data_IF_456726537531
#
_entry.id   IF_456726537531
#
_cell.length_a   1.000
_cell.length_b   1.000
_cell.length_c   1.000
_cell.angle_alpha   90.00
_cell.angle_beta   90.00
_cell.angle_gamma   90.00
#
_symmetry.space_group_name_H-M   'P 1'
#
loop_
_entity.id
_entity.type
_entity.pdbx_description
1 polymer ?
#
# COMPACT_ATOMS: atom_id res chain seq x y z
N UNK A 1 -9.94 -8.22 -3.58
CA UNK A 1 -9.21 -7.70 -2.56
C UNK A 1 -8.65 -6.05 -2.70
N UNK A 2 -8.71 -5.44 -1.45
CA UNK A 2 -8.20 -3.98 -1.94
C UNK A 2 -6.80 -3.30 -1.69
N UNK A 3 -6.43 -2.93 -2.98
CA UNK A 3 -4.95 -2.69 -3.46
C UNK A 3 -4.49 -2.41 -1.88
N UNK A 4 -5.13 -1.26 -0.95
CA UNK A 4 -4.15 -0.92 -0.26
C UNK A 4 -4.01 -2.31 0.76
N UNK A 5 -4.63 -3.31 0.99
CA UNK A 5 -4.22 -4.46 1.99
C UNK A 5 -3.77 -4.86 1.57
N UNK A 6 -3.58 -5.39 0.13
CA UNK A 6 -2.02 -6.26 -0.76
C UNK A 6 -0.96 -5.71 -0.35
N UNK A 7 -1.04 -4.20 -0.70
CA UNK A 7 -0.18 -3.57 -0.37
C UNK A 7 0.69 -3.49 1.11
N UNK A 8 -0.16 -3.39 2.03
CA UNK A 8 0.38 -3.36 3.51
C UNK A 8 0.64 -5.09 4.32
N UNK A 9 -0.17 -5.54 3.39
CA UNK A 9 0.29 -7.08 3.96
C UNK A 9 1.88 -7.77 3.33
N UNK A 10 2.53 -7.04 1.95
CA UNK A 10 3.33 -7.41 1.25
C UNK A 10 4.61 -6.37 2.30
N UNK A 11 4.15 -4.94 2.78
CA UNK A 11 4.79 -4.53 3.94
C UNK A 11 5.44 -4.86 4.89
N UNK A 12 4.35 -5.18 5.57
CA UNK A 12 4.48 -5.76 6.69
C UNK A 12 5.18 -7.74 6.60
N UNK A 13 5.58 -8.29 5.36
CA UNK A 13 5.94 -9.41 5.24
C UNK A 13 4.84 -10.80 4.89
N UNK A 14 3.88 -10.71 5.21
CA UNK A 14 2.66 -11.40 4.72
C UNK A 14 2.67 -12.40 3.90
N UNK A 15 2.59 -11.61 2.58
CA UNK A 15 2.50 -11.89 0.97
C UNK A 15 4.09 -11.88 -0.05
N UNK A 16 4.27 -12.30 -0.56
CA UNK A 16 5.50 -11.89 -1.72
C UNK A 16 5.08 -10.89 -3.02
N UNK A 17 5.91 -10.52 -3.50
CA UNK A 17 5.70 -9.38 -4.68
C UNK A 17 4.84 -9.87 -5.78
N UNK A 18 5.28 -11.73 -5.66
CA UNK A 18 4.45 -12.15 -6.86
C UNK A 18 3.41 -12.46 -6.38
N UNK A 19 3.36 -12.53 -5.04
CA UNK A 19 1.62 -12.94 -4.73
C UNK A 19 0.56 -11.88 -4.82
N UNK A 20 1.58 -10.24 -4.37
CA UNK A 20 0.86 -9.27 -5.08
C UNK A 20 0.35 -8.96 -6.64
N UNK A 21 1.62 -9.43 -7.41
CA UNK A 21 0.84 -9.53 -9.21
C UNK A 21 -0.14 -10.47 -9.24
N UNK A 22 -0.24 -11.14 -8.32
CA UNK A 22 -1.49 -12.24 -8.82
C UNK A 22 -2.69 -11.90 -8.40
N UNK A 23 -2.55 -11.28 -7.07
CA UNK A 23 -4.00 -10.49 -6.55
C UNK A 23 -4.13 -9.49 -7.07
N UNK A 24 -3.28 -8.60 -7.82
CA UNK A 24 -3.86 -7.49 -8.12
C UNK A 24 -3.70 -7.44 -9.89
N UNK A 25 -3.61 -8.47 -10.15
CA UNK A 25 -3.35 -8.69 -11.82
C UNK A 25 -2.32 -7.42 -12.70
N UNK A 26 -1.26 -7.24 -12.29
CA UNK A 26 -0.27 -6.21 -12.45
C UNK A 26 1.07 -6.39 -12.47
N UNK A 27 1.29 -6.06 -13.12
CA UNK A 27 2.90 -6.11 -12.76
C UNK A 27 3.89 -5.90 -11.57
N UNK A 28 5.13 -6.30 -11.57
CA UNK A 28 5.76 -5.65 -10.01
C UNK A 28 6.61 -4.33 -10.43
N UNK A 29 7.00 -3.71 -11.34
CA UNK A 29 6.91 -2.33 -11.50
C UNK A 29 5.87 -1.51 -11.16
N UNK A 30 4.78 -1.82 -11.88
CA UNK A 30 3.29 -1.02 -11.32
C UNK A 30 3.10 -0.98 -10.26
N UNK A 31 3.08 -2.14 -9.42
CA UNK A 31 2.86 -2.21 -8.01
C UNK A 31 4.03 -1.72 -7.14
N UNK A 32 5.01 -1.23 -7.28
CA UNK A 32 5.97 -0.63 -7.01
C UNK A 32 5.76 0.89 -6.76
N UNK A 33 5.36 1.64 -7.94
CA UNK A 33 5.26 2.66 -8.21
C UNK A 33 3.61 2.87 -7.30
N UNK A 34 2.41 2.45 -7.38
CA UNK A 34 1.61 2.23 -6.28
C UNK A 34 1.97 2.13 -4.72
N UNK A 35 3.31 1.66 -4.21
CA UNK A 35 3.57 1.46 -2.70
C UNK A 35 4.03 3.42 -2.88
N UNK A 36 4.49 3.71 -3.83
CA UNK A 36 5.48 5.36 -3.58
C UNK A 36 3.74 5.92 -2.96
N UNK A 37 2.80 5.98 -3.83
CA UNK A 37 1.62 6.91 -3.84
C UNK A 37 0.89 6.37 -2.52
N UNK A 38 1.03 5.01 -1.97
CA UNK A 38 0.29 5.24 -1.20
C UNK A 38 0.91 5.38 0.86
N UNK A 39 2.54 5.39 0.73
CA UNK A 39 3.59 5.78 1.18
C UNK A 39 3.02 7.30 1.73
N UNK A 40 3.22 8.30 0.31
CA UNK A 40 2.56 9.52 0.33
C UNK A 40 1.50 9.97 1.41
N UNK A 41 0.19 8.76 1.39
CA UNK A 41 -1.30 8.96 0.89
C UNK A 41 -1.26 9.11 2.55
N UNK A 42 -0.34 8.14 2.98
CA UNK A 42 -0.27 7.61 4.85
C UNK A 42 0.28 8.40 5.40
N UNK A 43 1.10 8.90 4.99
CA UNK A 43 1.90 10.15 5.48
C UNK A 43 1.09 11.69 5.47
N UNK A 44 0.23 12.07 4.72
CA UNK A 44 -0.93 13.04 4.80
C UNK A 44 -1.93 12.08 5.06
N UNK A 45 -2.48 11.10 5.96
CA UNK A 45 -3.77 10.78 6.89
C UNK A 45 -3.16 11.21 8.23
N UNK A 46 -1.95 10.87 8.83
CA UNK A 46 -1.45 10.96 9.56
C UNK A 46 -1.58 12.28 10.30
N UNK A 47 -1.36 13.56 9.26
CA UNK A 47 -0.87 14.58 9.68
C UNK A 47 -2.12 15.45 9.47
N UNK A 48 -3.72 14.93 9.40
CA UNK A 48 -4.41 15.33 9.27
C UNK A 48 -5.74 14.98 10.68
N UNK A 49 -5.06 14.41 11.98
CA UNK A 49 -5.79 14.84 13.11
C UNK A 49 -5.72 16.02 13.61
N UNK A 50 -7.14 16.62 13.12
CA UNK A 50 -6.94 18.15 14.50
C UNK A 50 -7.37 17.78 15.62
N UNK A 51 -6.33 17.80 16.99
CA UNK A 51 -6.42 17.78 18.23
C UNK A 51 -7.45 18.81 18.44
N UNK A 52 -8.65 18.62 18.91
CA UNK A 52 -9.62 19.43 19.07
C UNK A 52 -10.45 19.16 20.65
N UNK A 53 -9.83 19.27 21.54
CA UNK A 53 -10.04 19.50 22.75
C UNK A 53 -11.05 20.20 23.16
#
# INVERSE_FOLDING_TARGET
MDKRKVITAYRRGFITMQECAQILGIDSPKILGMMNETDAKDKRALKQQPVSG
#
